data_IF_094304460528
#
_entry.id   IF_094304460528
#
_cell.length_a   1.000
_cell.length_b   1.000
_cell.length_c   1.000
_cell.angle_alpha   90.00
_cell.angle_beta   90.00
_cell.angle_gamma   90.00
#
_symmetry.space_group_name_H-M   'P 1'
#
loop_
_entity.id
_entity.type
_entity.pdbx_description
1 polymer ?
#
# COMPACT_ATOMS: atom_id res chain seq x y z
N UNK A 1 -17.94 20.60 5.58
CA UNK A 1 -18.27 18.98 6.03
C UNK A 1 -18.44 17.93 4.93
N UNK A 2 -17.97 17.12 5.35
CA UNK A 2 -17.40 15.78 4.48
C UNK A 2 -19.30 14.85 4.48
N UNK A 3 -19.71 14.86 3.52
CA UNK A 3 -21.37 14.30 3.31
C UNK A 3 -21.15 13.15 3.03
N UNK A 4 -22.00 11.65 3.16
CA UNK A 4 -21.74 10.75 2.81
C UNK A 4 -21.52 10.16 1.15
N UNK A 5 -22.71 10.68 0.22
CA UNK A 5 -22.51 10.94 -1.08
C UNK A 5 -20.58 11.24 -1.27
N UNK A 6 -20.00 12.15 -0.88
CA UNK A 6 -18.35 12.17 -0.85
C UNK A 6 -17.93 11.04 -0.29
N UNK A 7 -18.17 9.96 0.64
CA UNK A 7 -17.72 8.93 1.00
C UNK A 7 -17.85 7.96 -0.15
N UNK A 8 -18.56 7.66 -0.48
CA UNK A 8 -19.09 6.56 -1.61
C UNK A 8 -18.57 6.95 -3.07
N UNK A 9 -18.06 7.85 -3.45
CA UNK A 9 -17.23 8.31 -4.82
C UNK A 9 -15.89 7.83 -4.24
N UNK A 10 -15.09 7.52 -2.79
CA UNK A 10 -14.23 6.78 -3.07
C UNK A 10 -14.25 5.22 -2.89
N UNK A 11 -13.09 4.65 -3.79
CA UNK A 11 -13.07 3.70 -3.55
C UNK A 11 -12.15 2.68 -2.82
N UNK A 12 -12.62 1.99 -1.85
CA UNK A 12 -11.62 1.53 -0.53
C UNK A 12 -11.64 -0.17 -0.90
N UNK A 13 -10.41 -1.15 -1.06
CA UNK A 13 -9.86 -2.11 -1.64
C UNK A 13 -9.31 -2.71 -0.50
N UNK A 14 -9.29 -3.89 -0.42
CA UNK A 14 -8.32 -5.20 0.65
C UNK A 14 -7.55 -5.56 -1.00
N UNK A 15 -6.07 -5.40 -0.30
CA UNK A 15 -5.50 -6.42 -1.38
C UNK A 15 -4.48 -7.17 -0.83
N UNK A 16 -3.36 -7.74 -0.87
CA UNK A 16 -2.21 -8.48 -0.66
C UNK A 16 -1.27 -7.92 -1.04
N UNK A 17 -0.07 -7.35 -0.06
CA UNK A 17 1.19 -7.00 -0.66
C UNK A 17 2.14 -8.55 -1.21
N UNK A 18 2.45 -8.35 -2.20
CA UNK A 18 2.92 -9.84 -2.96
C UNK A 18 4.67 -9.47 -3.10
N UNK A 19 5.46 -8.14 -3.17
CA UNK A 19 6.34 -7.88 -3.31
C UNK A 19 6.50 -6.32 -2.33
N UNK A 20 7.88 -6.65 -1.79
CA UNK A 20 8.61 -5.19 -0.71
C UNK A 20 9.87 -4.76 -1.30
N UNK A 21 9.99 -3.87 -1.57
CA UNK A 21 11.00 -3.29 -2.23
C UNK A 21 11.56 -2.10 -1.28
N UNK A 22 12.92 -1.98 -1.05
CA UNK A 22 13.71 -0.72 -0.20
C UNK A 22 13.46 0.66 -1.12
N UNK A 23 12.53 1.86 -0.38
CA UNK A 23 13.17 3.13 -1.11
C UNK A 23 13.60 3.85 -0.78
N UNK A 24 15.19 3.70 -0.93
CA UNK A 24 15.90 4.51 -0.55
C UNK A 24 16.06 6.03 -1.35
N UNK A 25 15.82 6.15 -2.54
CA UNK A 25 15.68 7.43 -2.86
C UNK A 25 14.26 8.26 -2.17
N UNK A 26 13.74 7.65 -1.82
CA UNK A 26 12.42 8.30 -1.08
C UNK A 26 12.73 9.63 0.66
N UNK A 27 12.46 10.80 -0.01
CA UNK A 27 12.72 11.81 1.22
C UNK A 27 12.50 11.20 3.00
N UNK A 28 11.74 10.24 2.83
CA UNK A 28 11.34 9.85 4.52
C UNK A 28 11.50 7.91 3.52
N UNK A 29 11.82 7.30 4.95
CA UNK A 29 12.28 5.77 5.07
C UNK A 29 10.93 5.24 4.66
N UNK A 30 10.54 4.56 3.30
CA UNK A 30 9.71 3.94 2.89
C UNK A 30 10.15 2.79 2.14
N UNK A 31 8.63 1.91 1.83
CA UNK A 31 9.21 0.85 0.95
C UNK A 31 7.93 0.99 -0.26
N UNK A 32 8.60 0.37 -1.26
CA UNK A 32 8.26 0.62 -2.59
C UNK A 32 7.20 -0.73 -2.68
N UNK A 33 5.87 -1.34 -2.79
CA UNK A 33 4.70 -2.19 -2.52
C UNK A 33 4.33 -2.32 -3.59
N UNK A 34 4.41 -3.59 -4.21
CA UNK A 34 3.49 -4.49 -4.86
C UNK A 34 2.21 -4.94 -4.57
N UNK A 35 1.31 -4.79 -4.54
CA UNK A 35 -0.10 -5.12 -3.92
C UNK A 35 -1.39 -5.72 -5.12
N UNK A 36 -1.40 -6.94 -4.39
CA UNK A 36 -2.20 -7.72 -5.74
C UNK A 36 -4.03 -7.49 -5.06
N UNK A 37 -4.42 -6.83 -5.28
CA UNK A 37 -5.68 -6.37 -5.59
C UNK A 37 -7.31 -7.63 -6.44
N UNK A 38 -6.25 -8.93 -6.97
CA UNK A 38 -7.47 -9.93 -7.51
C UNK A 38 -7.89 -9.45 -9.22
N UNK A 39 -8.91 -9.57 -9.03
CA UNK A 39 -9.23 -9.18 -10.48
C UNK A 39 -9.21 -7.98 -11.02
N UNK A 40 -8.47 -6.17 -10.03
CA UNK A 40 -8.17 -5.33 -10.38
C UNK A 40 -6.57 -5.20 -10.85
N UNK A 41 -5.94 -6.20 -10.35
CA UNK A 41 -4.64 -6.68 -10.68
C UNK A 41 -3.58 -6.22 -9.92
N UNK A 42 -2.33 -6.06 -10.29
CA UNK A 42 -1.21 -5.86 -9.67
C UNK A 42 -0.99 -4.15 -9.71
N UNK A 43 -0.88 -3.63 -8.45
CA UNK A 43 -0.25 -2.39 -8.43
C UNK A 43 0.55 -1.64 -7.29
N UNK A 44 1.54 -0.78 -8.04
CA UNK A 44 2.09 -0.33 -7.11
C UNK A 44 2.10 1.31 -6.12
N UNK A 45 2.70 0.88 -4.93
CA UNK A 45 2.29 1.46 -3.90
C UNK A 45 3.79 2.08 -3.14
N UNK A 46 3.67 3.07 -2.73
CA UNK A 46 4.54 3.68 -1.76
C UNK A 46 4.55 3.64 -0.29
N UNK A 47 4.44 3.41 0.77
CA UNK A 47 4.44 3.21 2.04
C UNK A 47 5.80 3.48 3.31
N UNK A 48 5.71 4.82 3.83
CA UNK A 48 6.23 4.95 5.35
C UNK A 48 5.89 4.14 6.46
N UNK A 49 6.18 2.69 6.14
CA UNK A 49 5.67 1.37 7.11
C UNK A 49 7.00 1.26 7.72
N UNK A 50 8.67 1.80 7.49
CA UNK A 50 9.90 1.30 8.06
C UNK A 50 9.66 1.49 9.40
N UNK A 51 9.29 1.97 10.29
CA UNK A 51 9.23 2.34 11.89
C UNK A 51 8.96 0.89 12.90
N UNK A 52 7.49 0.13 11.67
CA UNK A 52 7.04 -0.93 12.61
C UNK A 52 7.25 -2.00 12.21
N UNK A 53 7.37 -2.36 10.37
CA UNK A 53 7.26 -3.36 9.76
C UNK A 53 8.88 -3.03 8.59
N UNK A 54 9.22 -5.24 9.01
CA UNK A 54 10.28 -5.44 7.89
C UNK A 54 9.63 -5.27 7.37
N UNK A 55 10.51 -5.96 5.51
CA UNK A 55 9.96 -6.09 4.36
C UNK A 55 9.47 -7.54 4.44
N UNK A 56 9.79 -8.30 5.36
CA UNK A 56 9.64 -10.01 5.61
C UNK A 56 8.17 -10.00 6.18
N UNK A 57 7.74 -9.27 7.56
CA UNK A 57 6.64 -9.27 7.85
C UNK A 57 5.33 -8.47 6.92
N UNK A 58 5.91 -7.33 5.72
CA UNK A 58 4.31 -7.37 4.93
C UNK A 58 4.32 -8.04 3.77
N UNK A 59 4.87 -8.94 3.49
CA UNK A 59 4.77 -10.35 2.32
C UNK A 59 3.46 -11.30 2.97
N UNK A 60 2.41 -11.07 2.19
CA UNK A 60 0.62 -11.77 2.39
C UNK A 60 0.44 -11.40 3.50
N UNK A 61 0.59 -9.79 4.29
CA UNK A 61 -0.16 -9.06 4.81
C UNK A 61 -1.66 -8.85 4.17
#
# INVERSE_FOLDING_TARGET
>A
MITYADFEKIEIRVGTIVEVNSFPEARNPSFKLLIDFGALGLKYSSAQLTKLYNKEGLIGC
#
